data_IF_308082648459
#
_entry.id   IF_308082648459
#
_cell.length_a   1.000
_cell.length_b   1.000
_cell.length_c   1.000
_cell.angle_alpha   90.00
_cell.angle_beta   90.00
_cell.angle_gamma   90.00
#
_symmetry.space_group_name_H-M   'P 1'
#
loop_
_entity.id
_entity.type
_entity.pdbx_description
1 polymer ?
#
# COMPACT_ATOMS: atom_id res chain seq x y z
N UNK A 1 12.05 -13.02 1.58
CA UNK A 1 12.36 -13.77 -0.18
C UNK A 1 10.80 -13.34 -0.69
N UNK A 2 9.83 -13.03 -0.10
CA UNK A 2 8.39 -12.77 -1.15
C UNK A 2 7.88 -14.07 -1.13
N UNK A 3 7.59 -15.02 -0.28
CA UNK A 3 7.06 -16.07 -0.20
C UNK A 3 6.39 -16.24 0.91
N UNK A 4 5.45 -17.53 0.63
CA UNK A 4 4.63 -17.74 2.18
C UNK A 4 5.36 -18.36 2.98
N UNK A 5 5.10 -18.47 4.14
CA UNK A 5 5.83 -19.80 5.43
C UNK A 5 5.71 -20.89 4.93
N UNK A 6 4.63 -21.38 3.99
CA UNK A 6 4.79 -22.69 3.22
C UNK A 6 5.91 -23.08 2.08
N UNK A 7 6.34 -22.34 1.82
CA UNK A 7 7.03 -21.96 0.42
C UNK A 7 6.37 -22.03 -0.88
N UNK A 8 5.16 -22.33 -1.29
CA UNK A 8 4.22 -23.19 -1.73
C UNK A 8 3.86 -21.54 -3.20
N UNK A 9 3.73 -20.48 -2.78
CA UNK A 9 3.63 -19.37 -3.27
C UNK A 9 4.59 -18.00 -3.19
N UNK A 10 4.84 -17.52 -4.27
CA UNK A 10 6.03 -16.48 -4.26
C UNK A 10 5.19 -15.35 -4.80
N UNK A 11 5.29 -14.19 -4.13
CA UNK A 11 4.79 -12.51 -4.44
C UNK A 11 5.53 -12.05 -5.56
N UNK A 12 4.67 -11.49 -6.49
CA UNK A 12 5.60 -10.19 -7.63
C UNK A 12 6.24 -9.17 -6.96
N UNK A 13 7.25 -9.14 -7.46
CA UNK A 13 7.74 -7.82 -6.77
C UNK A 13 6.98 -6.40 -7.87
N UNK A 14 7.11 -5.47 -7.34
CA UNK A 14 7.07 -3.86 -8.52
C UNK A 14 8.62 -4.00 -8.69
N UNK A 15 8.37 -3.28 -9.56
CA UNK A 15 9.67 -2.57 -10.38
C UNK A 15 10.53 -1.40 -9.18
N UNK A 16 9.61 -0.81 -8.51
CA UNK A 16 10.21 0.42 -7.42
C UNK A 16 10.85 -0.52 -6.60
N UNK A 17 11.77 -0.15 -6.13
CA UNK A 17 12.09 0.16 -4.64
C UNK A 17 12.06 1.41 -4.08
N UNK A 18 11.42 0.92 -2.47
CA UNK A 18 11.24 1.79 -1.75
C UNK A 18 12.52 2.28 -0.95
N UNK A 19 12.53 3.80 -0.77
CA UNK A 19 13.78 4.38 -0.04
C UNK A 19 13.10 4.67 1.22
N UNK A 20 14.16 5.12 1.88
CA UNK A 20 14.18 5.64 3.37
C UNK A 20 13.27 6.85 3.06
N UNK A 21 13.84 8.02 2.09
CA UNK A 21 13.19 9.34 2.07
C UNK A 21 11.42 8.84 1.17
N UNK A 22 10.97 7.94 0.68
CA UNK A 22 9.99 7.95 0.36
C UNK A 22 8.91 7.46 1.20
N UNK A 23 8.95 6.37 2.38
CA UNK A 23 8.86 6.04 3.60
C UNK A 23 8.32 7.55 4.38
N UNK A 24 9.25 8.11 4.48
CA UNK A 24 9.19 9.62 5.65
C UNK A 24 8.23 10.42 4.79
N UNK A 25 8.12 10.43 3.22
CA UNK A 25 7.31 11.36 2.09
C UNK A 25 6.05 10.58 2.41
N UNK A 26 5.50 9.35 2.51
CA UNK A 26 4.16 9.15 2.47
C UNK A 26 3.61 9.28 3.80
N UNK A 27 4.37 8.97 5.09
CA UNK A 27 4.07 9.47 6.44
C UNK A 27 3.77 10.76 6.80
N UNK A 28 4.48 11.65 5.94
CA UNK A 28 4.34 12.81 6.04
C UNK A 28 3.38 13.25 5.46
N UNK A 29 2.76 12.78 4.25
CA UNK A 29 1.63 12.91 3.46
C UNK A 29 0.57 12.65 4.12
N UNK A 30 0.44 11.44 4.77
CA UNK A 30 -0.77 11.01 5.09
C UNK A 30 -0.79 11.47 7.14
N UNK A 31 -0.20 11.98 7.60
CA UNK A 31 -0.26 12.93 8.24
C UNK A 31 -0.50 14.64 8.34
N UNK A 32 -0.50 14.85 6.69
CA UNK A 32 -0.76 16.40 6.55
C UNK A 32 -2.35 15.78 5.67
N UNK A 33 -2.94 14.91 5.31
CA UNK A 33 -4.20 14.31 5.43
C UNK A 33 -5.36 14.29 6.53
N UNK A 34 -4.57 13.87 7.55
CA UNK A 34 -5.51 13.43 8.58
C UNK A 34 -5.04 14.49 9.42
N UNK A 35 -4.56 15.50 9.38
CA UNK A 35 -4.57 16.94 10.07
C UNK A 35 -5.63 17.75 8.84
N UNK A 36 -5.63 17.92 7.73
CA UNK A 36 -6.00 19.26 7.45
C UNK A 36 -8.00 18.53 6.97
N UNK A 37 -7.73 16.96 6.83
CA UNK A 37 -9.38 16.83 6.47
C UNK A 37 -10.16 15.94 7.34
N UNK A 38 -9.10 15.46 8.39
CA UNK A 38 -9.34 14.40 9.08
C UNK A 38 -9.38 14.76 10.45
N UNK A 39 -9.57 14.34 11.83
CA UNK A 39 -9.78 14.41 13.21
C UNK A 39 -8.11 14.66 13.25
N UNK A 40 -7.08 14.50 13.48
CA UNK A 40 -5.79 14.90 13.31
C UNK A 40 -4.86 13.26 13.59
N UNK A 41 -5.99 12.45 13.71
CA UNK A 41 -5.40 10.62 13.76
C UNK A 41 -5.43 10.34 12.46
N UNK A 42 -4.16 9.72 12.36
CA UNK A 42 -4.09 9.21 11.00
C UNK A 42 -4.48 7.94 11.22
N UNK A 43 -5.11 7.36 9.75
CA UNK A 43 -5.96 5.91 9.49
C UNK A 43 -5.50 5.78 8.33
N UNK A 44 -5.16 4.52 8.31
CA UNK A 44 -5.43 3.78 6.50
C UNK A 44 -5.83 4.60 5.02
N UNK A 45 -7.21 5.77 5.41
CA UNK A 45 -7.35 6.16 3.89
C UNK A 45 -6.00 7.28 3.79
N UNK A 46 -5.83 7.61 4.89
CA UNK A 46 -5.02 8.68 4.79
C UNK A 46 -3.25 8.77 4.11
N UNK A 47 -3.23 7.30 4.18
CA UNK A 47 -2.01 6.44 3.52
C UNK A 47 -1.88 6.16 2.28
N UNK A 48 -3.90 5.76 1.77
CA UNK A 48 -3.52 4.32 0.80
C UNK A 48 -2.73 5.21 -0.19
N UNK A 49 -3.08 6.59 -0.80
CA UNK A 49 -2.72 7.15 -2.08
C UNK A 49 -1.42 7.34 -2.21
N UNK A 50 -0.93 7.54 -1.27
CA UNK A 50 0.60 8.02 -1.16
C UNK A 50 1.22 6.82 -1.24
N UNK A 51 1.40 5.89 -0.50
CA UNK A 51 2.09 4.85 -0.50
C UNK A 51 1.61 3.83 -1.75
N UNK A 52 0.48 3.93 -2.40
CA UNK A 52 0.18 3.19 -3.72
C UNK A 52 0.92 3.99 -4.80
N UNK A 53 1.51 5.49 -4.80
CA UNK A 53 1.91 5.79 -5.75
C UNK A 53 3.38 6.16 -5.04
N UNK A 54 3.73 5.79 -4.51
CA UNK A 54 5.36 4.96 -3.71
C UNK A 54 5.49 3.52 -4.44
N UNK A 55 4.64 3.02 -4.09
CA UNK A 55 4.88 1.53 -4.64
C UNK A 55 4.68 0.86 -6.22
N UNK A 56 3.91 1.77 -7.38
CA UNK A 56 3.63 1.92 -8.60
C UNK A 56 4.36 2.86 -8.94
N UNK A 57 5.47 2.38 -10.07
CA UNK A 57 6.24 3.22 -10.60
C UNK A 57 6.07 3.23 -12.42
N UNK A 58 5.69 2.10 -12.70
CA UNK A 58 5.32 1.80 -13.72
C UNK A 58 3.65 1.62 -13.93
N UNK A 59 2.92 2.04 -14.67
CA UNK A 59 1.23 2.62 -14.31
C UNK A 59 0.75 0.92 -15.05
N UNK A 60 1.19 -0.04 -15.53
CA UNK A 60 1.02 -1.24 -16.44
C UNK A 60 1.69 -1.98 -15.65
N UNK A 61 2.94 -2.23 -15.49
CA UNK A 61 3.16 -3.77 -14.95
C UNK A 61 3.34 -3.63 -12.62
N UNK A 62 3.42 -2.05 -12.54
CA UNK A 62 3.51 -2.55 -11.03
C UNK A 62 1.94 -2.10 -10.37
N UNK A 63 1.12 -1.41 -11.37
CA UNK A 63 -0.24 -1.60 -11.08
C UNK A 63 -1.04 -3.36 -10.89
N UNK A 64 -0.43 -3.88 -11.67
CA UNK A 64 -0.75 -5.69 -11.72
C UNK A 64 -0.28 -6.28 -10.18
N UNK A 65 1.06 -5.79 -10.23
CA UNK A 65 1.64 -6.47 -9.01
C UNK A 65 0.89 -5.95 -7.57
N UNK A 66 0.25 -4.39 -7.47
CA UNK A 66 -0.01 -4.33 -6.34
C UNK A 66 -1.36 -4.63 -6.09
N UNK A 67 -2.33 -4.85 -6.94
CA UNK A 67 -3.59 -5.53 -7.16
C UNK A 67 -3.74 -6.78 -6.99
N UNK A 68 -2.87 -7.61 -6.95
CA UNK A 68 -2.47 -9.03 -6.59
C UNK A 68 -2.28 -9.40 -5.26
N UNK A 69 -1.07 -8.14 -4.80
CA UNK A 69 -1.04 -8.52 -3.32
C UNK A 69 -2.15 -7.89 -2.68
N UNK A 70 -2.67 -6.78 -2.88
CA UNK A 70 -4.18 -6.15 -2.40
C UNK A 70 -4.76 -7.60 -2.13
N UNK A 71 -5.02 -8.16 -2.91
CA UNK A 71 -5.76 -9.46 -3.31
C UNK A 71 -5.60 -10.57 -2.77
N UNK A 72 -4.53 -11.25 -2.62
CA UNK A 72 -4.01 -12.60 -2.08
C UNK A 72 -3.53 -12.30 -0.50
N UNK A 73 -3.05 -10.86 -0.57
CA UNK A 73 -2.25 -10.74 1.06
C UNK A 73 -3.07 -10.24 1.94
N UNK A 74 -3.11 -8.75 1.16
CA UNK A 74 -3.96 -7.86 2.18
C UNK A 74 -5.48 -8.44 2.64
N UNK A 75 -6.36 -8.51 1.57
CA UNK A 75 -7.60 -9.39 1.65
C UNK A 75 -7.43 -10.21 2.73
N UNK A 76 -6.60 -11.26 3.11
CA UNK A 76 -6.88 -12.24 4.15
C UNK A 76 -6.44 -11.93 5.05
N UNK A 77 -5.86 -10.62 5.33
CA UNK A 77 -5.32 -10.32 7.36
C UNK A 77 -6.79 -9.06 7.01
N UNK A 78 -7.12 -9.85 8.36
CA UNK A 78 -8.66 -9.10 9.48
C UNK A 78 -8.07 -7.64 9.72
N UNK A 79 -6.97 -7.75 10.21
CA UNK A 79 -6.31 -6.22 11.16
C UNK A 79 -6.22 -5.37 9.61
N UNK A 80 -6.40 -5.99 8.33
CA UNK A 80 -6.05 -4.83 6.75
C UNK A 80 -7.27 -4.52 6.39
N UNK A 81 -8.13 -5.12 7.28
CA UNK A 81 -9.85 -4.92 6.00
C UNK A 81 -9.43 -3.38 6.12
N UNK A 82 -9.50 -2.18 7.03
CA UNK A 82 -9.38 -0.96 6.26
C UNK A 82 -8.45 -0.42 5.48
N UNK A 83 -7.53 -0.81 5.44
CA UNK A 83 -6.44 -0.18 4.39
C UNK A 83 -6.66 -1.12 3.06
N UNK A 84 -7.04 -2.35 2.75
CA UNK A 84 -7.54 -2.98 1.71
C UNK A 84 -8.75 -2.17 1.18
N UNK A 85 -9.61 -2.09 1.75
CA UNK A 85 -10.57 -1.28 1.51
C UNK A 85 -10.46 0.51 0.86
N UNK A 86 -9.66 1.18 1.87
CA UNK A 86 -9.31 2.24 0.68
C UNK A 86 -7.89 2.16 -0.61
N UNK A 87 -7.26 1.47 -0.48
CA UNK A 87 -6.65 1.05 -1.65
C UNK A 87 -7.75 0.83 -3.02
N UNK A 88 -8.70 0.08 -2.44
CA UNK A 88 -9.95 -0.64 -3.51
C UNK A 88 -10.21 0.49 -4.04
N UNK A 89 -10.63 1.58 -3.22
CA UNK A 89 -11.32 2.58 -3.45
C UNK A 89 -10.79 3.86 -4.72
N UNK A 90 -9.43 3.50 -4.38
CA UNK A 90 -8.15 4.33 -5.47
C UNK A 90 -8.17 3.85 -6.83
N UNK A 91 -8.64 2.59 -7.48
CA UNK A 91 -8.48 1.73 -8.66
C UNK A 91 -9.22 1.83 -9.68
#
# INVERSE_FOLDING_TARGET
>A
NGATEDGRSKLKSPSATLSTAEVISVVISGLAMAAHFGDGVMRAPDLAASLAGAIVKDPVHDRVVWQEYLETVVRERDEWQEFYRACRELA
#
